data_IF_279819471781
#
_entry.id   IF_279819471781
#
_cell.length_a   1.000
_cell.length_b   1.000
_cell.length_c   1.000
_cell.angle_alpha   90.00
_cell.angle_beta   90.00
_cell.angle_gamma   90.00
#
_symmetry.space_group_name_H-M   'P 1'
#
loop_
_entity.id
_entity.type
_entity.pdbx_description
1 polymer ?
#
# COMPACT_ATOMS: atom_id res chain seq x y z
N UNK A 1 38.37 -6.28 2.77
CA UNK A 1 37.31 -4.81 2.81
C UNK A 1 36.44 -4.89 3.65
N UNK A 2 35.55 -4.52 4.28
CA UNK A 2 34.51 -4.77 5.05
C UNK A 2 33.52 -4.28 4.10
N UNK A 3 32.46 -4.86 3.49
CA UNK A 3 31.53 -4.34 2.71
C UNK A 3 30.37 -3.67 3.23
N UNK A 4 30.13 -2.25 3.17
CA UNK A 4 28.86 -1.67 3.67
C UNK A 4 27.31 -2.44 3.67
N UNK A 5 27.01 -2.70 4.71
CA UNK A 5 25.65 -3.21 4.48
C UNK A 5 24.23 -2.36 4.47
N UNK A 6 23.08 -2.27 3.86
CA UNK A 6 22.01 -1.53 3.65
C UNK A 6 20.65 -2.14 3.75
N UNK A 7 20.08 -2.16 4.24
CA UNK A 7 19.17 -2.37 4.67
C UNK A 7 17.20 -1.79 4.28
N UNK A 8 16.87 -2.38 3.51
CA UNK A 8 15.39 -1.84 3.42
C UNK A 8 14.19 -2.85 3.91
N UNK A 9 13.38 -1.59 4.49
CA UNK A 9 11.95 -2.27 4.47
C UNK A 9 10.85 -1.55 3.62
N UNK A 10 10.65 -2.72 3.46
CA UNK A 10 9.32 -2.82 2.27
C UNK A 10 7.97 -2.91 2.67
N UNK A 11 7.14 -2.37 2.76
CA UNK A 11 5.47 -2.30 3.26
C UNK A 11 4.59 -2.17 2.02
N UNK A 12 3.60 -3.44 2.23
CA UNK A 12 2.50 -3.38 0.93
C UNK A 12 1.15 -2.65 1.18
N UNK A 13 0.85 -2.56 0.33
CA UNK A 13 -0.28 -1.65 0.25
C UNK A 13 -1.78 -2.19 0.73
N UNK A 14 -2.95 -1.78 1.02
CA UNK A 14 -3.66 -2.85 1.85
C UNK A 14 -4.78 -1.78 2.06
N UNK A 15 -4.84 -1.01 2.33
CA UNK A 15 -6.20 -0.30 3.40
C UNK A 15 -5.77 -0.79 4.91
N UNK A 16 -7.09 -0.39 5.36
CA UNK A 16 -6.76 -0.68 7.23
C UNK A 16 -6.39 -1.97 7.37
N UNK A 17 -5.99 -3.10 6.49
CA UNK A 17 -5.20 -4.08 6.90
C UNK A 17 -3.45 -3.73 6.98
N UNK A 18 -3.09 -2.49 7.01
CA UNK A 18 -1.97 -1.82 7.58
C UNK A 18 -1.79 -2.36 8.87
N UNK A 19 -2.48 -2.25 9.92
CA UNK A 19 -2.84 -2.77 11.07
C UNK A 19 -2.16 -3.95 11.20
N UNK A 20 -1.93 -4.81 10.53
CA UNK A 20 -1.30 -6.45 10.31
C UNK A 20 0.25 -6.04 10.48
N UNK A 21 0.36 -5.12 9.33
CA UNK A 21 2.02 -4.61 8.58
C UNK A 21 2.58 -3.33 10.48
N UNK A 22 1.80 -2.72 10.86
CA UNK A 22 2.49 -1.94 12.01
C UNK A 22 2.64 -2.67 13.27
N UNK A 23 1.76 -3.78 13.43
CA UNK A 23 1.52 -5.11 14.63
C UNK A 23 2.62 -6.08 14.54
N UNK A 24 3.02 -6.60 13.56
CA UNK A 24 4.39 -7.02 13.17
C UNK A 24 5.54 -6.25 13.16
N UNK A 25 5.49 -5.06 13.14
CA UNK A 25 7.13 -4.74 13.00
C UNK A 25 7.47 -4.18 14.47
N UNK A 26 5.73 -3.39 15.07
CA UNK A 26 5.80 -3.52 16.90
C UNK A 26 6.33 -4.45 17.18
N UNK A 27 6.09 -5.83 17.20
CA UNK A 27 6.79 -7.62 17.95
C UNK A 27 8.04 -7.61 17.45
N UNK A 28 9.15 -6.93 16.71
CA UNK A 28 10.22 -6.61 16.22
C UNK A 28 11.35 -6.22 17.39
N UNK A 29 12.54 -6.72 17.78
CA UNK A 29 13.17 -5.67 18.40
C UNK A 29 13.52 -3.91 17.81
N UNK A 30 13.23 -2.91 18.60
CA UNK A 30 13.05 -1.45 18.59
C UNK A 30 14.76 -1.61 16.78
N UNK A 31 15.69 -2.09 17.24
CA UNK A 31 16.73 -1.62 16.85
C UNK A 31 16.64 -2.14 15.34
N UNK A 32 15.82 -2.71 15.03
CA UNK A 32 15.76 -3.08 13.28
C UNK A 32 15.12 -1.92 12.56
N UNK A 33 13.29 -1.54 13.15
CA UNK A 33 13.30 -0.40 12.78
C UNK A 33 14.62 1.11 12.31
N UNK A 34 15.34 1.07 13.71
CA UNK A 34 16.34 1.94 13.87
C UNK A 34 17.33 2.03 12.82
N UNK A 35 17.99 0.90 12.81
CA UNK A 35 18.76 0.33 11.38
C UNK A 35 18.48 0.41 10.17
N UNK A 36 16.94 0.62 9.68
CA UNK A 36 16.57 0.78 8.27
C UNK A 36 17.21 1.93 7.85
N UNK A 37 17.92 1.69 6.40
CA UNK A 37 18.46 2.40 5.91
C UNK A 37 17.58 3.23 4.32
N UNK A 38 16.66 2.37 3.91
CA UNK A 38 15.33 2.93 3.25
C UNK A 38 14.10 2.27 3.57
N UNK A 39 13.32 3.38 3.70
CA UNK A 39 11.46 2.95 3.65
C UNK A 39 11.20 2.97 2.60
N UNK A 40 10.12 1.96 2.32
CA UNK A 40 9.28 1.98 0.82
C UNK A 40 8.27 1.60 1.86
N UNK A 41 7.42 2.21 0.91
CA UNK A 41 6.02 2.32 1.01
C UNK A 41 4.80 2.49 -0.33
N UNK A 42 4.10 1.15 0.03
CA UNK A 42 2.65 1.70 -1.16
C UNK A 42 1.72 1.88 -0.06
N UNK A 43 0.54 3.03 -0.59
CA UNK A 43 -0.69 3.36 -0.50
C UNK A 43 -0.58 3.36 1.33
N UNK A 44 -1.67 2.24 1.81
CA UNK A 44 -1.17 2.22 3.82
C UNK A 44 0.05 1.83 4.03
N UNK A 45 0.79 1.01 3.21
CA UNK A 45 2.39 0.78 3.43
C UNK A 45 3.16 2.29 3.54
N UNK A 46 2.56 3.27 2.70
CA UNK A 46 3.86 4.51 2.56
C UNK A 46 3.13 5.64 3.73
N UNK A 47 1.68 5.24 4.65
CA UNK A 47 2.01 5.59 5.97
C UNK A 47 2.90 5.43 7.03
N UNK A 48 3.07 4.18 6.66
CA UNK A 48 3.83 3.33 8.18
C UNK A 48 5.41 3.23 7.70
N UNK A 49 5.78 3.26 6.47
CA UNK A 49 7.13 3.47 5.57
C UNK A 49 7.64 5.02 6.26
N UNK A 50 6.49 6.20 5.80
CA UNK A 50 7.16 7.51 5.56
C UNK A 50 7.01 8.08 7.45
N UNK A 51 6.08 7.44 7.97
CA UNK A 51 5.98 7.66 8.92
C UNK A 51 7.30 7.60 9.70
N UNK A 52 7.74 5.81 9.62
CA UNK A 52 8.40 5.59 10.89
C UNK A 52 10.16 6.14 10.30
N UNK A 53 10.14 6.71 8.99
CA UNK A 53 11.15 6.86 8.19
C UNK A 53 11.22 8.72 8.57
N UNK A 54 10.34 9.67 9.14
CA UNK A 54 10.30 10.61 9.49
C UNK A 54 10.73 10.89 10.81
N UNK A 55 10.85 9.53 12.10
CA UNK A 55 10.25 9.51 13.14
C UNK A 55 9.39 9.37 14.20
N UNK A 56 7.91 8.90 13.47
CA UNK A 56 7.11 8.35 14.45
C UNK A 56 7.04 7.26 14.51
N UNK A 57 6.93 7.32 16.26
CA UNK A 57 7.07 6.20 17.08
C UNK A 57 5.86 4.63 16.26
N UNK A 58 6.67 3.24 16.27
CA UNK A 58 5.77 2.57 15.67
C UNK A 58 4.57 2.33 16.64
N UNK A 59 4.45 2.70 17.69
CA UNK A 59 3.53 2.49 18.54
C UNK A 59 2.56 3.19 18.48
N UNK A 60 2.92 4.56 18.18
CA UNK A 60 1.79 5.78 17.52
C UNK A 60 1.29 5.26 16.27
N UNK A 61 1.69 4.44 15.24
CA UNK A 61 1.73 4.00 13.84
C UNK A 61 0.38 3.05 14.48
N UNK A 62 0.92 2.11 15.73
CA UNK A 62 -0.25 0.73 15.87
C UNK A 62 -1.55 1.54 16.54
N UNK A 63 -1.23 2.42 17.01
CA UNK A 63 -2.11 3.20 17.70
C UNK A 63 -3.31 3.64 16.93
N UNK A 64 -2.62 4.60 15.65
CA UNK A 64 -3.58 5.02 14.45
C UNK A 64 -4.24 4.02 13.81
N UNK A 65 -4.03 2.86 13.09
CA UNK A 65 -4.33 1.65 12.72
C UNK A 65 -5.42 1.12 13.55
N UNK A 66 -4.84 1.04 15.31
CA UNK A 66 -5.73 0.25 15.97
C UNK A 66 -7.12 1.09 16.19
N UNK A 67 -7.36 2.42 15.99
CA UNK A 67 -8.64 3.23 16.41
C UNK A 67 -9.64 3.40 15.25
N UNK A 68 -11.18 2.76 15.57
CA UNK A 68 -11.71 2.90 15.01
C UNK A 68 -12.48 4.19 14.96
N UNK A 69 -11.99 4.92 15.33
CA UNK A 69 -12.63 6.46 15.49
C UNK A 69 -11.43 7.06 14.35
N UNK A 70 -10.24 6.43 13.91
CA UNK A 70 -9.51 6.97 13.35
C UNK A 70 -9.82 6.52 12.06
N UNK A 71 -9.78 5.58 11.71
CA UNK A 71 -10.55 4.44 10.69
C UNK A 71 -12.00 5.14 9.86
N UNK A 72 -12.74 5.40 10.73
CA UNK A 72 -14.33 6.30 10.34
C UNK A 72 -13.54 7.67 9.95
N UNK A 73 -12.90 8.13 9.71
CA UNK A 73 -12.45 9.59 9.49
C UNK A 73 -11.79 9.48 8.38
N UNK A 74 -11.02 8.38 8.04
CA UNK A 74 -10.34 8.15 6.86
C UNK A 74 -11.09 8.05 5.97
N UNK A 75 -12.01 6.73 5.81
CA UNK A 75 -13.75 6.28 5.19
C UNK A 75 -14.32 7.18 5.76
N UNK A 76 -14.51 8.60 5.59
CA UNK A 76 -15.76 9.19 5.47
C UNK A 76 -16.16 9.14 3.98
N UNK A 77 -17.36 9.20 3.71
CA UNK A 77 -18.24 8.88 2.69
C UNK A 77 -17.80 10.28 1.49
N UNK A 78 -17.93 9.66 0.91
CA UNK A 78 -17.55 11.02 -0.34
C UNK A 78 -19.16 12.08 -0.42
N UNK A 79 -19.72 11.15 -0.96
CA UNK A 79 -21.21 11.61 -0.74
C UNK A 79 -22.21 11.15 0.74
N UNK A 80 -23.41 12.10 0.60
CA UNK A 80 -24.10 11.89 1.85
C UNK A 80 -24.77 10.77 1.52
N UNK A 81 -25.32 10.00 2.67
CA UNK A 81 -25.71 8.78 2.77
C UNK A 81 -27.13 8.87 1.93
N UNK A 82 -27.97 10.38 2.30
CA UNK A 82 -29.09 10.36 1.38
C UNK A 82 -29.04 10.58 -0.09
N UNK A 83 -27.78 10.79 -0.74
CA UNK A 83 -27.84 11.01 -1.81
C UNK A 83 -27.30 9.44 -2.63
N UNK A 84 -26.48 8.80 -1.82
CA UNK A 84 -25.82 7.75 -2.27
C UNK A 84 -27.61 6.67 -2.24
N UNK A 85 -28.40 6.75 -1.54
CA UNK A 85 -29.74 6.26 -1.58
C UNK A 85 -30.66 6.33 -2.70
N UNK A 86 -30.61 7.79 -3.15
CA UNK A 86 -30.97 8.56 -4.02
C UNK A 86 -30.11 7.59 -5.20
N UNK A 87 -28.80 8.17 -5.87
CA UNK A 87 -28.66 7.19 -6.96
C UNK A 87 -28.41 5.55 -7.03
N UNK A 88 -28.62 5.30 -5.81
CA UNK A 88 -28.83 3.87 -5.91
C UNK A 88 -30.06 3.13 -6.43
N UNK A 89 -31.26 3.90 -5.75
CA UNK A 89 -32.96 3.83 -6.62
C UNK A 89 -32.56 4.28 -7.36
N UNK A 90 -32.07 5.30 -8.04
CA UNK A 90 -32.45 5.90 -9.66
C UNK A 90 -31.38 4.59 -10.63
N UNK A 91 -30.18 3.71 -9.84
CA UNK A 91 -29.87 3.09 -10.89
C UNK A 91 -30.96 1.84 -11.12
N UNK A 92 -31.44 1.19 -9.56
CA UNK A 92 -32.38 0.12 -9.41
C UNK A 92 -33.68 0.50 -10.15
N UNK A 93 -34.05 1.76 -10.80
CA UNK A 93 -35.73 1.82 -11.16
C UNK A 93 -34.98 2.06 -12.67
N UNK A 94 -33.77 2.49 -13.07
CA UNK A 94 -33.62 2.08 -14.91
C UNK A 94 -33.18 0.71 -15.21
N UNK A 95 -32.69 -0.41 -14.54
CA UNK A 95 -32.44 -1.65 -14.38
C UNK A 95 -34.22 -2.34 -14.28
N UNK A 96 -34.89 -1.94 -14.02
CA UNK A 96 -36.30 -2.58 -13.97
C UNK A 96 -36.61 -2.91 -15.98
N UNK A 97 -36.41 -1.66 -16.08
CA UNK A 97 -36.59 -1.50 -17.78
C UNK A 97 -35.65 -2.29 -18.52
N UNK A 98 -34.27 -2.52 -18.12
CA UNK A 98 -33.38 -3.54 -18.78
C UNK A 98 -33.65 -5.32 -17.99
N UNK A 99 -34.42 -5.46 -17.67
CA UNK A 99 -34.31 -6.71 -16.69
C UNK A 99 -35.96 -7.43 -17.84
N UNK A 100 -36.85 -6.17 -17.60
CA UNK A 100 -38.03 -6.61 -18.38
C UNK A 100 -37.81 -7.39 -20.29
N UNK A 101 -36.55 -6.96 -20.58
CA UNK A 101 -36.03 -7.67 -21.63
C UNK A 101 -35.08 -8.21 -22.12
N UNK A 102 -34.82 -9.37 -21.02
CA UNK A 102 -33.07 -9.70 -20.89
C UNK A 102 -33.67 -10.99 -19.64
N UNK A 103 -33.07 -12.18 -19.53
CA UNK A 103 -32.28 -13.25 -19.03
C UNK A 103 -31.67 -13.02 -17.53
N UNK A 104 -31.96 -11.72 -17.12
CA UNK A 104 -30.89 -11.02 -15.59
C UNK A 104 -30.85 -11.84 -14.84
N UNK A 105 -29.83 -11.90 -14.19
CA UNK A 105 -29.58 -12.52 -12.88
C UNK A 105 -30.75 -11.94 -11.59
N UNK A 106 -31.11 -12.52 -10.89
CA UNK A 106 -32.27 -12.15 -10.27
C UNK A 106 -31.64 -11.23 -9.29
N UNK A 107 -30.15 -11.01 -8.85
CA UNK A 107 -29.71 -9.95 -8.08
C UNK A 107 -29.20 -8.79 -8.53
N UNK A 108 -29.34 -8.76 -9.85
CA UNK A 108 -28.60 -7.19 -10.52
C UNK A 108 -28.69 -6.39 -10.05
N UNK A 109 -30.38 -5.83 -9.78
CA UNK A 109 -30.91 -4.89 -8.72
C UNK A 109 -30.32 -4.36 -7.66
N UNK A 110 -30.06 -5.11 -6.60
CA UNK A 110 -29.27 -5.10 -5.24
C UNK A 110 -27.67 -4.71 -6.16
N UNK A 111 -27.31 -4.90 -7.12
CA UNK A 111 -25.95 -5.04 -7.21
C UNK A 111 -25.87 -3.49 -8.37
N UNK A 112 -27.05 -3.56 -8.52
CA UNK A 112 -26.10 -1.79 -9.39
C UNK A 112 -27.03 -0.27 -8.58
N UNK A 113 -27.29 -1.60 -7.30
CA UNK A 113 -28.22 -0.12 -5.67
C UNK A 113 -27.11 0.11 -5.13
N UNK A 114 -26.01 -0.98 -5.33
CA UNK A 114 -24.86 -0.70 -4.58
C UNK A 114 -23.34 -0.29 -5.55
N UNK A 115 -23.47 -0.59 -6.55
CA UNK A 115 -22.88 -0.39 -7.32
C UNK A 115 -22.84 1.82 -8.09
N UNK A 116 -24.22 1.53 -7.94
CA UNK A 116 -24.34 3.07 -8.87
C UNK A 116 -23.72 4.18 -8.05
N UNK A 117 -23.55 4.79 -7.02
CA UNK A 117 -23.21 5.72 -6.63
C UNK A 117 -21.31 5.82 -6.80
N UNK A 118 -20.75 4.58 -6.84
CA UNK A 118 -19.63 4.22 -6.85
C UNK A 118 -18.70 4.02 -8.78
N UNK A 119 -19.81 3.76 -9.40
CA UNK A 119 -19.89 4.33 -10.85
C UNK A 119 -19.46 5.62 -11.32
N UNK A 120 -20.13 6.69 -10.17
CA UNK A 120 -19.62 7.78 -10.97
C UNK A 120 -18.86 8.75 -9.87
N UNK A 121 -18.61 8.37 -8.87
CA UNK A 121 -18.03 8.81 -7.62
C UNK A 121 -17.32 7.77 -6.90
N UNK A 122 -15.98 8.80 -6.20
CA UNK A 122 -15.38 7.58 -5.33
C UNK A 122 -15.71 7.54 -4.09
N UNK A 123 -15.78 6.47 -3.29
CA UNK A 123 -16.81 5.78 -2.19
C UNK A 123 -16.07 6.85 -0.81
N UNK A 124 -14.77 7.62 -0.65
CA UNK A 124 -14.32 8.14 0.39
C UNK A 124 -13.88 9.52 -0.14
N UNK A 125 -13.81 10.63 0.98
CA UNK A 125 -13.04 11.64 0.62
C UNK A 125 -11.92 11.90 1.03
N UNK A 126 -10.44 12.38 0.83
CA UNK A 126 -9.24 12.61 0.84
C UNK A 126 -8.99 13.49 2.26
N UNK A 127 -10.03 14.26 2.17
CA UNK A 127 -10.03 15.14 3.56
C UNK A 127 -9.36 14.41 4.95
N UNK A 128 -10.41 13.50 5.10
CA UNK A 128 -10.32 13.13 7.04
C UNK A 128 -8.69 12.10 6.85
N UNK A 129 -8.63 11.58 5.61
CA UNK A 129 -6.99 10.92 5.98
C UNK A 129 -5.65 12.21 5.90
N UNK A 130 -6.38 13.05 5.24
CA UNK A 130 -4.86 14.36 5.09
C UNK A 130 -4.97 14.91 6.55
N UNK A 131 -6.41 15.34 7.11
CA UNK A 131 -6.77 15.47 8.54
C UNK A 131 -5.76 14.83 9.73
N UNK A 132 -6.19 13.45 9.52
CA UNK A 132 -5.28 12.65 10.26
C UNK A 132 -4.11 12.49 9.97
N UNK A 133 -3.10 12.49 9.14
CA UNK A 133 -1.84 12.15 8.79
C UNK A 133 -1.47 13.77 9.54
N UNK A 134 -2.06 14.74 9.53
CA UNK A 134 -1.34 16.28 9.83
C UNK A 134 -0.93 16.20 11.22
N UNK A 135 -1.93 15.05 12.24
CA UNK A 135 -1.80 14.99 13.63
C UNK A 135 -0.90 14.14 13.57
N UNK A 136 -0.18 13.04 13.12
CA UNK A 136 0.71 12.22 13.25
C UNK A 136 1.97 12.51 12.46
N UNK A 137 2.09 12.99 11.52
CA UNK A 137 3.45 13.06 10.52
C UNK A 137 3.76 14.34 10.43
N UNK A 138 4.83 14.60 10.87
CA UNK A 138 5.60 16.00 11.09
C UNK A 138 5.11 16.83 9.32
N UNK A 139 5.43 17.59 9.58
CA UNK A 139 5.41 18.67 8.28
C UNK A 139 6.61 18.83 7.90
N UNK A 140 6.93 17.82 6.98
CA UNK A 140 8.83 18.01 6.76
C UNK A 140 8.51 17.32 5.19
N UNK A 141 9.59 17.83 4.22
CA UNK A 141 9.83 17.40 2.77
C UNK A 141 10.02 15.59 3.08
N UNK A 142 10.22 14.89 1.32
CA UNK A 142 11.13 13.75 1.25
C UNK A 142 12.58 14.07 1.88
N UNK A 143 12.97 15.47 0.70
CA UNK A 143 14.34 15.96 1.33
C UNK A 143 15.05 15.77 2.61
N UNK A 144 13.96 16.70 3.31
CA UNK A 144 14.54 16.80 4.57
C UNK A 144 14.55 15.67 5.51
N UNK A 145 13.79 14.60 5.32
CA UNK A 145 13.86 13.05 6.01
C UNK A 145 15.49 12.58 5.51
N UNK A 146 15.93 12.87 4.35
CA UNK A 146 17.17 12.47 4.21
C UNK A 146 18.28 13.48 4.58
N UNK A 147 18.29 14.91 4.69
CA UNK A 147 19.24 15.75 5.36
C UNK A 147 19.09 15.34 7.07
N UNK A 148 18.14 15.41 7.72
CA UNK A 148 17.74 15.61 8.80
C UNK A 148 17.88 14.11 9.66
N UNK A 149 17.45 12.94 8.88
CA UNK A 149 17.20 11.61 9.66
C UNK A 149 18.30 10.97 8.73
N UNK A 150 18.94 10.93 7.64
CA UNK A 150 19.97 10.40 6.96
C UNK A 150 19.03 8.78 6.49
N UNK A 151 17.63 8.96 6.27
CA UNK A 151 17.13 8.09 5.37
C UNK A 151 16.34 7.92 3.92
N UNK A 152 16.50 7.06 3.51
CA UNK A 152 15.83 6.54 2.44
C UNK A 152 14.50 6.72 2.10
N UNK A 153 13.98 6.84 1.44
CA UNK A 153 12.08 6.63 1.11
C UNK A 153 12.24 6.59 -0.59
N UNK A 154 11.05 5.72 -0.73
CA UNK A 154 10.48 5.17 -1.86
C UNK A 154 9.27 4.83 -1.90
N UNK A 155 8.51 5.87 -2.57
CA UNK A 155 6.83 5.70 -2.66
C UNK A 155 6.20 5.79 -3.92
N UNK A 156 5.67 4.63 -4.44
CA UNK A 156 5.30 4.39 -5.84
C UNK A 156 3.86 4.78 -5.81
N UNK A 157 3.74 5.94 -7.01
CA UNK A 157 2.48 6.37 -7.26
C UNK A 157 2.41 6.63 -8.73
N UNK A 158 1.00 6.37 -9.18
CA UNK A 158 0.77 6.47 -10.97
C UNK A 158 0.21 8.29 -11.10
N UNK A 159 1.47 8.66 -11.76
CA UNK A 159 1.06 9.91 -12.45
C UNK A 159 -0.28 9.92 -14.06
N UNK A 160 -1.40 10.59 -13.77
CA UNK A 160 -2.63 10.35 -14.74
C UNK A 160 -2.19 10.74 -16.01
N UNK A 161 -1.33 11.81 -15.80
CA UNK A 161 -0.84 13.13 -17.32
C UNK A 161 0.56 13.41 -16.58
N UNK A 162 1.42 13.03 -17.23
CA UNK A 162 2.74 13.34 -17.17
C UNK A 162 2.85 13.99 -18.95
N UNK A 163 3.75 15.20 -19.08
CA UNK A 163 4.22 15.63 -20.17
C UNK A 163 5.79 14.45 -20.64
N UNK A 164 6.05 14.41 -21.66
CA UNK A 164 6.63 13.88 -22.09
C UNK A 164 8.09 14.71 -22.88
N UNK A 165 8.73 14.13 -23.23
CA UNK A 165 9.90 15.44 -24.38
C UNK A 165 9.35 15.62 -25.36
N UNK A 166 8.71 15.15 -25.81
CA UNK A 166 7.90 15.53 -27.21
C UNK A 166 6.49 16.67 -26.95
N UNK A 167 6.70 16.94 -25.57
CA UNK A 167 5.16 17.56 -25.51
C UNK A 167 3.35 16.70 -25.29
N UNK A 168 3.88 15.57 -25.23
CA UNK A 168 2.47 14.61 -25.46
C UNK A 168 2.11 14.47 -24.36
N UNK A 169 1.41 14.01 -23.69
CA UNK A 169 0.55 13.74 -22.58
C UNK A 169 0.47 12.18 -22.35
N UNK A 170 0.93 11.48 -21.51
CA UNK A 170 0.62 9.97 -21.18
C UNK A 170 0.62 10.04 -19.69
N UNK A 171 0.09 8.84 -19.17
CA UNK A 171 0.48 8.07 -17.69
C UNK A 171 1.85 7.51 -17.45
N UNK A 172 1.60 7.70 -15.86
CA UNK A 172 3.35 7.10 -15.92
C UNK A 172 3.40 6.86 -14.52
N UNK A 173 4.22 5.49 -14.14
CA UNK A 173 4.71 4.65 -13.29
C UNK A 173 5.74 6.08 -12.42
N UNK A 174 5.38 6.36 -11.32
CA UNK A 174 6.56 7.18 -10.52
C UNK A 174 6.44 6.77 -8.78
N UNK A 175 7.74 6.84 -8.69
CA UNK A 175 8.73 6.44 -7.44
C UNK A 175 8.91 8.44 -6.79
N UNK A 176 8.52 8.44 -6.12
CA UNK A 176 8.03 9.97 -5.33
C UNK A 176 9.75 9.24 -4.41
N UNK A 177 10.81 9.78 -4.44
CA UNK A 177 11.86 9.10 -3.49
C UNK A 177 12.77 10.60 -3.17
N UNK A 178 13.54 10.48 -2.47
CA UNK A 178 15.04 11.23 -2.30
C UNK A 178 16.10 11.33 -2.25
N UNK A 179 16.22 9.45 -3.06
CA UNK A 179 17.55 9.35 -2.93
C UNK A 179 18.41 10.08 -3.83
N UNK A 180 19.68 10.19 -3.86
CA UNK A 180 20.51 11.06 -4.03
C UNK A 180 20.85 10.43 -5.43
N UNK A 181 21.10 11.74 -6.65
CA UNK A 181 21.16 11.75 -8.11
C UNK A 181 19.92 11.08 -8.99
N UNK A 182 18.86 9.99 -8.31
CA UNK A 182 17.50 9.53 -8.89
C UNK A 182 16.47 10.26 -8.34
N UNK A 183 16.48 11.13 -7.11
CA UNK A 183 15.70 11.73 -6.30
C UNK A 183 14.16 12.12 -7.35
N UNK A 184 13.48 12.12 -7.25
CA UNK A 184 12.16 12.77 -7.81
C UNK A 184 11.12 13.55 -7.36
N UNK A 185 10.67 14.19 -7.27
CA UNK A 185 9.92 15.13 -5.54
C UNK A 185 9.92 15.32 -4.97
N UNK A 186 11.13 15.05 -4.36
CA UNK A 186 12.06 15.13 -2.74
C UNK A 186 11.53 16.10 -2.07
N UNK A 187 10.74 17.61 -2.86
CA UNK A 187 10.31 18.69 -2.40
C UNK A 187 9.02 18.35 -1.90
N UNK A 188 8.32 17.10 -2.63
CA UNK A 188 6.82 16.87 -1.55
C UNK A 188 6.76 16.73 -0.48
N UNK A 189 5.88 17.55 0.44
CA UNK A 189 5.52 16.87 1.84
C UNK A 189 5.36 15.45 1.77
N UNK A 190 5.96 14.93 3.44
CA UNK A 190 5.59 13.63 3.37
C UNK A 190 4.03 13.14 3.57
N UNK A 191 3.27 14.13 4.06
CA UNK A 191 1.78 13.67 4.10
C UNK A 191 1.54 13.78 2.21
N UNK A 192 2.12 14.86 1.28
CA UNK A 192 1.20 14.79 0.29
C UNK A 192 1.73 13.45 -0.79
N UNK A 193 3.20 12.98 -0.48
CA UNK A 193 3.43 11.83 -0.94
C UNK A 193 2.58 10.39 -0.45
N UNK A 194 2.34 10.51 0.30
CA UNK A 194 1.76 9.13 1.14
C UNK A 194 0.10 9.41 0.91
N UNK A 195 -0.39 11.11 0.41
CA UNK A 195 -1.36 11.01 -0.07
C UNK A 195 -1.80 10.75 -1.34
N UNK A 196 -0.99 10.91 -2.41
CA UNK A 196 -0.86 10.36 -4.07
C UNK A 196 -0.56 9.03 -4.00
N UNK A 197 0.09 8.33 -2.87
CA UNK A 197 0.30 6.97 -2.92
C UNK A 197 -0.81 6.04 -2.40
N UNK A 198 -1.59 6.54 -1.58
CA UNK A 198 -2.93 6.04 -1.30
C UNK A 198 -4.13 6.61 -1.83
N UNK A 199 -4.49 7.27 -2.88
CA UNK A 199 -5.25 7.57 -3.85
C UNK A 199 -6.04 6.08 -4.09
N UNK A 200 -6.25 5.59 -3.72
CA UNK A 200 -6.97 4.10 -4.29
C UNK A 200 -7.79 4.58 -5.45
N UNK A 201 -8.28 3.70 -6.43
CA UNK A 201 -9.11 4.06 -7.42
C UNK A 201 -10.45 3.46 -6.95
N UNK A 202 -11.47 3.89 -7.39
CA UNK A 202 -12.91 3.66 -6.87
C UNK A 202 -12.80 4.40 -5.20
N UNK A 203 -11.90 4.12 -4.43
CA UNK A 203 -12.13 4.64 -3.06
C UNK A 203 -11.80 5.89 -2.90
N UNK A 204 -11.11 6.69 -3.24
CA UNK A 204 -10.21 7.90 -3.09
C UNK A 204 -10.28 8.41 -4.28
N UNK A 205 -10.56 10.27 -4.64
CA UNK A 205 -10.30 11.00 -5.94
C UNK A 205 -8.84 10.72 -5.78
N UNK A 206 -8.62 11.12 -7.12
CA UNK A 206 -6.57 11.21 -7.72
C UNK A 206 -6.52 12.33 -6.11
N UNK A 207 -4.66 12.46 -5.81
CA UNK A 207 -4.63 13.38 -5.26
C UNK A 207 -3.55 14.16 -6.20
N UNK A 208 -3.72 15.81 -6.00
CA UNK A 208 -3.07 16.37 -6.99
C UNK A 208 -1.84 16.68 -5.90
N UNK A 209 -0.85 16.68 -6.57
CA UNK A 209 1.03 17.63 -5.96
C UNK A 209 0.82 18.87 -7.11
N UNK A 210 1.11 20.10 -6.34
CA UNK A 210 1.70 21.30 -6.65
C UNK A 210 2.77 21.02 -7.13
N UNK A 211 3.39 21.66 -8.16
CA UNK A 211 4.48 22.02 -9.08
C UNK A 211 4.74 20.97 -9.98
N UNK A 212 4.06 20.05 -10.00
CA UNK A 212 4.53 18.57 -11.33
C UNK A 212 4.42 19.10 -12.86
N UNK A 213 5.38 18.59 -13.28
CA UNK A 213 5.87 19.95 -14.65
C UNK A 213 4.37 18.48 -15.62
N UNK A 214 3.29 19.21 -16.31
CA UNK A 214 2.21 18.57 -16.98
C UNK A 214 1.19 17.86 -16.91
N UNK A 215 1.21 17.48 -15.34
CA UNK A 215 -0.24 17.59 -14.77
C UNK A 215 0.14 16.86 -13.30
N UNK A 216 -0.50 17.01 -12.30
CA UNK A 216 -0.64 17.10 -10.98
C UNK A 216 -1.31 16.03 -10.02
N UNK A 217 -2.10 15.42 -11.18
CA UNK A 217 -3.06 14.34 -10.50
C UNK A 217 -2.68 12.78 -10.46
N UNK A 218 -2.36 12.71 -9.44
CA UNK A 218 -1.99 10.68 -9.15
C UNK A 218 -3.28 9.97 -8.54
N UNK A 219 -2.60 8.83 -8.33
CA UNK A 219 -3.32 7.69 -8.08
C UNK A 219 -2.35 6.76 -7.30
N UNK A 220 -2.93 5.74 -6.59
CA UNK A 220 -1.98 4.59 -5.88
C UNK A 220 -1.55 4.17 -6.58
N UNK A 221 0.05 3.77 -6.21
CA UNK A 221 1.32 2.89 -6.37
C UNK A 221 0.58 1.63 -6.41
N UNK A 222 -0.31 1.20 -5.61
CA UNK A 222 -0.63 -0.40 -5.68
C UNK A 222 -1.16 -0.85 -6.92
N UNK A 223 -1.90 -0.27 -8.42
CA UNK A 223 -2.14 -0.69 -9.18
C UNK A 223 -0.45 -1.25 -10.03
N UNK A 224 0.49 -0.95 -9.93
CA UNK A 224 1.52 -1.37 -10.17
C UNK A 224 3.26 -2.07 -9.36
N UNK A 225 3.07 -1.55 -8.68
CA UNK A 225 3.84 -1.84 -6.99
C UNK A 225 3.06 -2.01 -5.86
N UNK A 226 2.19 -2.45 -5.81
CA UNK A 226 1.66 -2.83 -4.63
C UNK A 226 2.76 -3.69 -3.05
N UNK A 227 3.09 -4.31 -3.64
CA UNK A 227 4.39 -4.61 -3.09
C UNK A 227 5.55 -3.53 -3.31
N UNK A 228 6.13 -2.50 -2.90
CA UNK A 228 7.32 -2.02 -3.63
C UNK A 228 8.68 -2.39 -3.48
N UNK A 229 8.99 -3.36 -2.93
CA UNK A 229 10.05 -4.08 -2.74
C UNK A 229 11.11 -3.76 -3.75
N UNK A 230 10.70 -4.65 -5.18
CA UNK A 230 11.71 -3.93 -6.88
C UNK A 230 11.36 -2.83 -6.90
N UNK A 231 10.54 -2.09 -6.59
CA UNK A 231 10.75 -0.44 -6.81
C UNK A 231 11.91 0.46 -5.67
N UNK A 232 11.66 -0.32 -4.58
CA UNK A 232 12.84 0.33 -3.78
C UNK A 232 14.21 -0.47 -4.11
N UNK A 233 14.65 -1.61 -4.14
CA UNK A 233 15.61 -2.00 -4.98
C UNK A 233 16.19 -1.25 -6.55
N UNK A 234 15.18 -1.09 -7.78
CA UNK A 234 15.37 -0.26 -8.47
C UNK A 234 15.88 0.85 -8.21
N UNK A 235 15.13 1.97 -7.19
CA UNK A 235 15.59 2.59 -7.13
C UNK A 235 17.36 3.49 -6.31
N UNK A 236 17.48 2.39 -5.58
CA UNK A 236 18.66 2.29 -5.02
C UNK A 236 19.60 1.94 -6.24
N UNK A 237 19.61 1.00 -6.66
CA UNK A 237 20.43 0.73 -7.82
C UNK A 237 20.82 1.69 -8.62
N UNK A 238 19.91 2.26 -9.19
CA UNK A 238 20.20 3.67 -9.83
C UNK A 238 20.55 4.67 -9.02
N UNK A 239 20.50 4.82 -8.08
CA UNK A 239 20.81 5.81 -7.58
C UNK A 239 22.42 5.83 -7.27
N UNK A 240 23.68 6.66 -7.08
CA UNK A 240 24.93 6.75 -7.27
C UNK A 240 25.40 5.88 -5.72
N UNK A 241 24.48 5.95 -4.83
CA UNK A 241 24.59 5.52 -3.49
C UNK A 241 25.91 3.83 -3.38
N UNK A 242 25.30 3.00 -4.15
CA UNK A 242 25.96 1.62 -3.95
C UNK A 242 27.16 1.81 -4.60
N UNK A 243 27.76 2.92 -5.51
CA UNK A 243 29.08 2.65 -5.89
C UNK A 243 29.79 4.11 -4.60
N UNK A 244 29.35 5.53 -3.90
CA UNK A 244 29.65 5.97 -3.48
C UNK A 244 29.90 5.44 -2.04
N UNK A 245 29.03 4.52 -1.50
CA UNK A 245 28.90 3.57 0.21
C UNK A 245 29.88 2.16 -0.15
N UNK A 246 29.66 1.80 -1.19
CA UNK A 246 30.78 0.29 -1.55
C UNK A 246 29.64 -0.56 -1.16
N UNK A 247 28.14 -0.58 -1.49
CA UNK A 247 27.24 -1.65 -1.18
C UNK A 247 27.18 -2.46 -2.33
N UNK A 248 27.58 -3.77 -2.16
CA UNK A 248 27.57 -4.44 -3.03
C UNK A 248 26.16 -5.36 -2.97
N UNK A 249 25.40 -5.97 -3.74
CA UNK A 249 23.88 -6.31 -4.40
C UNK A 249 24.06 -7.37 -3.00
N UNK A 250 25.13 -8.59 -2.57
CA UNK A 250 25.10 -9.32 -1.59
C UNK A 250 25.35 -8.58 0.13
N UNK A 251 25.17 -7.16 0.11
CA UNK A 251 25.10 -6.10 1.30
C UNK A 251 24.05 -5.84 1.51
N UNK A 252 23.05 -6.09 0.14
CA UNK A 252 21.56 -5.14 0.73
C UNK A 252 20.71 -6.84 1.43
N UNK A 253 20.22 -5.62 1.95
CA UNK A 253 19.42 -6.85 3.28
C UNK A 253 17.53 -6.26 2.70
N UNK A 254 16.54 -6.93 2.28
CA UNK A 254 15.15 -6.58 2.22
C UNK A 254 14.08 -7.44 2.81
N UNK A 255 13.48 -5.87 4.04
CA UNK A 255 12.87 -6.96 4.71
C UNK A 255 11.37 -6.81 4.30
N UNK A 256 10.28 -7.31 3.64
CA UNK A 256 9.06 -7.03 3.28
C UNK A 256 7.91 -7.15 3.80
N UNK A 257 7.07 -6.56 4.12
CA UNK A 257 6.14 -6.71 4.93
C UNK A 257 4.71 -6.65 4.75
N UNK A 258 3.72 -7.43 4.59
CA UNK A 258 2.74 -7.28 3.90
C UNK A 258 1.44 -6.87 4.49
N UNK A 259 0.16 -6.60 4.18
CA UNK A 259 -0.79 -6.74 4.94
C UNK A 259 -1.41 -7.92 5.64
N UNK A 260 -0.92 -9.03 5.03
CA UNK A 260 -2.13 -10.22 4.97
C UNK A 260 -2.62 -10.85 3.28
N UNK A 261 -2.69 -11.84 3.66
CA UNK A 261 -2.94 -12.48 2.22
C UNK A 261 -4.16 -13.87 2.66
N UNK A 262 -5.63 -13.89 1.47
CA UNK A 262 -6.06 -15.02 1.53
C UNK A 262 -5.73 -15.70 0.42
N UNK A 263 -5.39 -16.92 0.44
CA UNK A 263 -5.55 -17.87 -0.20
C UNK A 263 -7.36 -17.99 -0.88
N UNK A 264 -7.24 -16.89 -2.13
CA UNK A 264 -8.40 -16.92 -2.68
C UNK A 264 -8.62 -17.36 -4.39
N UNK A 265 -9.55 -18.05 -4.98
CA UNK A 265 -9.71 -18.36 -6.15
C UNK A 265 -10.78 -17.69 -6.73
N UNK A 266 -11.32 -17.47 -7.88
CA UNK A 266 -12.19 -17.15 -9.00
C UNK A 266 -12.73 -18.40 -9.47
N UNK A 267 -13.85 -18.79 -9.53
CA UNK A 267 -14.94 -19.94 -10.11
C UNK A 267 -14.36 -19.20 -11.37
N UNK A 268 -14.52 -20.60 -12.15
CA UNK A 268 -14.13 -20.37 -13.77
C UNK A 268 -15.98 -19.87 -14.07
N UNK A 269 -15.28 -19.45 -15.35
CA UNK A 269 -16.64 -18.66 -16.50
C UNK A 269 -17.61 -19.41 -16.37
N UNK A 270 -18.81 -18.98 -15.95
CA UNK A 270 -20.28 -20.03 -16.39
C UNK A 270 -21.13 -19.07 -16.34
N UNK A 271 -22.04 -19.25 -16.83
CA UNK A 271 -23.31 -18.68 -17.21
C UNK A 271 -23.74 -18.07 -16.14
N UNK A 272 -23.24 -18.03 -14.80
CA UNK A 272 -23.78 -16.97 -13.54
C UNK A 272 -22.40 -16.40 -13.91
N UNK A 273 -21.25 -16.44 -14.32
CA UNK A 273 -19.77 -15.55 -13.81
C UNK A 273 -19.46 -15.24 -15.23
N UNK A 274 -20.36 -14.56 -16.02
CA UNK A 274 -19.72 -13.99 -17.53
C UNK A 274 -18.49 -13.25 -17.78
N UNK A 275 -17.63 -13.16 -16.40
CA UNK A 275 -16.63 -12.37 -16.40
C UNK A 275 -16.80 -10.91 -17.22
N UNK A 276 -18.09 -10.28 -17.39
CA UNK A 276 -18.18 -8.48 -17.65
C UNK A 276 -17.63 -7.69 -16.95
N UNK A 277 -17.72 -6.39 -17.47
CA UNK A 277 -16.64 -5.26 -16.47
C UNK A 277 -17.80 -5.42 -15.19
N UNK A 278 -19.46 -5.35 -15.06
CA UNK A 278 -19.99 -5.79 -13.35
C UNK A 278 -19.09 -6.88 -13.11
N UNK A 279 -18.94 -8.24 -13.08
CA UNK A 279 -18.46 -9.34 -12.81
C UNK A 279 -17.37 -8.57 -12.14
N UNK A 280 -16.15 -8.12 -12.58
CA UNK A 280 -14.85 -7.52 -12.29
C UNK A 280 -14.97 -6.52 -10.99
N UNK A 281 -15.88 -5.90 -11.60
CA UNK A 281 -15.78 -4.31 -10.26
C UNK A 281 -17.00 -5.03 -8.99
N UNK A 282 -17.54 -5.82 -9.34
CA UNK A 282 -18.74 -6.31 -8.70
C UNK A 282 -18.15 -6.52 -6.92
N UNK A 283 -18.69 -6.14 -5.98
CA UNK A 283 -18.77 -6.40 -4.44
C UNK A 283 -19.10 -8.21 -4.21
N UNK A 284 -18.47 -9.41 -4.06
CA UNK A 284 -19.23 -10.70 -3.93
C UNK A 284 -19.16 -10.92 -2.62
N UNK A 285 -20.55 -11.42 -2.29
CA UNK A 285 -20.93 -11.58 -0.89
C UNK A 285 -20.56 -13.26 -0.51
N UNK A 286 -19.76 -14.18 -1.47
CA UNK A 286 -19.46 -15.38 -1.18
C UNK A 286 -18.16 -15.05 0.02
N UNK A 287 -18.52 -16.40 0.67
CA UNK A 287 -17.50 -16.67 1.47
C UNK A 287 -15.52 -16.81 0.99
N UNK A 288 -14.85 -15.81 0.96
CA UNK A 288 -13.60 -15.98 0.44
C UNK A 288 -13.34 -14.90 -0.68
N UNK A 289 -14.57 -14.43 -1.50
CA UNK A 289 -14.47 -13.45 -3.00
C UNK A 289 -13.87 -12.06 -2.42
N UNK A 290 -13.20 -11.36 -2.76
CA UNK A 290 -12.86 -10.04 -2.68
C UNK A 290 -13.53 -9.29 -3.30
N UNK A 291 -13.98 -8.04 -2.27
CA UNK A 291 -14.99 -6.94 -2.52
C UNK A 291 -15.29 -6.42 -4.12
N UNK A 292 -13.95 -5.81 -4.47
CA UNK A 292 -13.65 -5.35 -5.82
C UNK A 292 -12.18 -6.55 -6.39
N UNK A 293 -13.09 -7.02 -7.34
CA UNK A 293 -12.48 -8.51 -8.07
C UNK A 293 -11.38 -8.00 -8.80
N UNK A 294 -11.53 -6.73 -9.76
CA UNK A 294 -10.14 -6.20 -10.58
C UNK A 294 -8.90 -5.88 -9.95
N UNK A 295 -9.66 -4.83 -9.10
CA UNK A 295 -8.61 -4.16 -7.92
C UNK A 295 -7.80 -4.95 -7.03
N UNK A 296 -8.18 -6.15 -6.22
CA UNK A 296 -7.73 -7.08 -5.41
C UNK A 296 -6.65 -8.31 -6.38
N UNK A 297 -7.46 -8.56 -7.37
CA UNK A 297 -6.17 -9.40 -8.26
C UNK A 297 -5.19 -8.33 -9.03
N UNK A 298 -5.16 -6.74 -9.25
CA UNK A 298 -4.36 -6.29 -9.80
C UNK A 298 -2.93 -5.88 -8.26
N UNK A 299 -3.85 -5.60 -7.00
CA UNK A 299 -2.84 -5.17 -6.24
C UNK A 299 -1.94 -6.63 -5.56
N UNK A 300 -2.89 -7.49 -5.47
CA UNK A 300 -2.16 -9.17 -5.10
C UNK A 300 -1.45 -9.64 -6.14
N UNK A 301 -1.68 -9.30 -7.57
CA UNK A 301 -0.61 -9.81 -8.82
C UNK A 301 0.68 -9.08 -8.63
N UNK A 302 0.47 -7.58 -8.65
CA UNK A 302 1.81 -6.92 -8.23
C UNK A 302 2.72 -7.58 -7.15
N UNK A 303 1.78 -7.80 -6.00
CA UNK A 303 2.73 -8.07 -4.32
C UNK A 303 3.36 -9.42 -4.90
N UNK A 304 2.61 -10.42 -5.82
CA UNK A 304 3.39 -11.59 -5.64
C UNK A 304 4.57 -11.39 -6.65
N UNK A 305 4.52 -10.92 -7.63
CA UNK A 305 5.38 -10.96 -8.45
C UNK A 305 6.69 -9.75 -8.05
N UNK A 306 6.62 -8.83 -7.11
CA UNK A 306 7.32 -8.43 -6.71
C UNK A 306 8.09 -8.33 -5.38
N UNK A 307 7.55 -9.55 -5.05
CA UNK A 307 8.16 -10.07 -4.20
C UNK A 307 8.75 -11.66 -4.64
N UNK A 308 8.64 -12.05 -5.78
CA UNK A 308 9.32 -13.24 -6.49
C UNK A 308 10.61 -12.45 -7.09
N UNK A 309 10.82 -11.45 -7.80
CA UNK A 309 11.53 -10.92 -8.26
C UNK A 309 12.30 -10.12 -7.43
N UNK A 310 12.41 -9.76 -6.22
CA UNK A 310 12.96 -9.01 -5.50
C UNK A 310 13.69 -10.35 -4.80
N UNK A 311 13.27 -11.22 -4.44
CA UNK A 311 14.10 -12.53 -4.02
C UNK A 311 14.64 -13.14 -4.44
N UNK A 312 14.23 -12.94 -6.38
CA UNK A 312 15.15 -13.68 -6.96
C UNK A 312 16.73 -12.82 -7.13
N UNK A 313 16.44 -11.68 -7.30
CA UNK A 313 17.63 -10.83 -7.06
C UNK A 313 18.23 -10.69 -6.03
N UNK A 314 17.79 -10.80 -4.73
CA UNK A 314 18.65 -10.63 -3.71
C UNK A 314 19.47 -12.00 -2.95
N UNK A 315 18.58 -13.29 -3.32
CA UNK A 315 18.61 -14.75 -3.08
C UNK A 315 17.96 -14.72 -1.78
N UNK A 316 17.84 -16.00 -0.83
CA UNK A 316 17.04 -16.41 -0.06
C UNK A 316 17.49 -15.96 1.18
N UNK A 317 18.75 -15.11 1.54
CA UNK A 317 19.75 -14.94 2.53
C UNK A 317 19.68 -13.65 2.63
N UNK A 318 19.48 -13.22 1.85
CA UNK A 318 19.09 -11.24 1.93
C UNK A 318 17.73 -10.72 1.65
N UNK A 319 16.68 -11.58 1.69
CA UNK A 319 15.68 -11.59 1.24
C UNK A 319 14.37 -12.21 2.30
N UNK A 320 13.67 -11.34 2.68
CA UNK A 320 12.95 -12.01 3.95
C UNK A 320 11.69 -11.31 3.52
N UNK A 321 10.68 -12.08 3.49
CA UNK A 321 9.08 -11.43 3.27
C UNK A 321 8.36 -12.35 4.52
N UNK A 322 7.36 -11.59 5.20
CA UNK A 322 6.23 -11.55 6.25
C UNK A 322 5.34 -10.60 5.57
N UNK A 323 4.12 -11.92 5.42
CA UNK A 323 2.85 -12.10 5.04
C UNK A 323 1.88 -13.13 5.56
N UNK A 324 0.97 -12.97 6.43
CA UNK A 324 0.38 -13.55 6.92
C UNK A 324 -0.61 -14.44 6.24
N UNK A 325 -0.81 -15.66 6.58
CA UNK A 325 -2.13 -16.11 5.94
C UNK A 325 -2.99 -15.81 6.78
N UNK A 326 -4.39 -15.39 6.15
CA UNK A 326 -5.79 -15.25 7.07
C UNK A 326 -6.80 -15.97 6.84
N UNK A 327 -7.02 -16.31 8.05
CA UNK A 327 -8.32 -17.18 7.62
C UNK A 327 -9.91 -16.71 6.95
N UNK A 328 -9.78 -15.26 7.34
CA UNK A 328 -10.77 -14.75 6.23
C UNK A 328 -10.48 -13.38 5.48
N UNK A 329 -11.16 -13.19 4.28
CA UNK A 329 -11.16 -11.80 4.02
C UNK A 329 -11.42 -10.70 4.36
N UNK A 330 -10.58 -10.04 4.90
CA UNK A 330 -11.14 -8.80 5.24
C UNK A 330 -10.85 -7.21 4.10
N UNK A 331 -12.41 -6.26 3.90
CA UNK A 331 -11.98 -5.69 3.14
C UNK A 331 -10.94 -4.00 3.66
N UNK A 332 -10.48 -3.87 2.58
CA UNK A 332 -9.32 -2.72 2.36
C UNK A 332 -10.20 -1.50 3.47
N UNK A 333 -11.58 -1.76 3.73
CA UNK A 333 -12.21 -0.33 4.32
C UNK A 333 -12.80 -0.70 5.34
N UNK A 334 -12.96 -2.07 6.12
CA UNK A 334 -13.77 -2.40 7.06
C UNK A 334 -13.22 -2.29 8.42
N UNK A 335 -13.76 -0.61 8.98
CA UNK A 335 -13.25 -0.65 10.10
C UNK A 335 -13.60 -1.42 10.97
N UNK A 336 -14.79 -2.19 11.08
CA UNK A 336 -15.27 -2.98 12.11
C UNK A 336 -14.52 -4.24 12.12
N UNK A 337 -13.79 -4.89 11.47
CA UNK A 337 -12.85 -5.60 11.37
C UNK A 337 -11.63 -5.44 11.86
N UNK A 338 -11.01 -4.28 12.40
CA UNK A 338 -9.82 -4.53 13.19
C UNK A 338 -9.44 -4.79 14.28
N UNK A 339 -10.42 -5.75 15.36
CA UNK A 339 -10.13 -6.44 16.37
C UNK A 339 -10.11 -7.62 15.79
N UNK A 340 -10.76 -8.22 14.95
CA UNK A 340 -10.12 -9.43 14.26
C UNK A 340 -9.27 -9.73 13.44
N UNK A 341 -8.15 -8.59 12.57
CA UNK A 341 -7.50 -8.36 12.27
C UNK A 341 -6.19 -8.29 12.77
N UNK A 342 -6.46 -7.86 14.49
CA UNK A 342 -5.59 -7.87 15.31
C UNK A 342 -5.28 -9.12 16.02
N UNK A 343 -6.10 -10.08 16.26
CA UNK A 343 -6.43 -11.15 16.54
C UNK A 343 -5.82 -12.61 15.87
N UNK A 344 -6.20 -12.20 14.60
CA UNK A 344 -5.45 -13.07 13.18
C UNK A 344 -3.71 -12.82 13.38
N UNK A 345 -3.56 -11.45 13.59
CA UNK A 345 -1.84 -10.88 13.57
C UNK A 345 -1.50 -11.63 14.95
N UNK A 346 -1.88 -11.54 16.17
CA UNK A 346 -1.51 -12.20 17.67
C UNK A 346 -1.65 -13.81 17.39
N UNK A 347 -2.63 -14.11 16.66
CA UNK A 347 -2.01 -16.04 16.34
C UNK A 347 -1.08 -16.27 15.42
N UNK A 348 -1.21 -15.51 14.27
CA UNK A 348 0.40 -15.59 13.48
C UNK A 348 1.47 -15.35 14.23
N UNK A 349 1.45 -14.79 15.01
CA UNK A 349 3.15 -14.12 16.41
C UNK A 349 3.19 -15.50 16.90
N UNK A 350 2.20 -16.08 17.58
CA UNK A 350 2.24 -17.37 18.14
C UNK A 350 3.00 -18.72 17.10
N UNK A 351 3.35 -18.52 15.94
CA UNK A 351 3.31 -19.58 14.80
C UNK A 351 4.92 -19.79 15.04
N UNK A 352 5.27 -21.26 14.77
CA UNK A 352 7.12 -21.12 14.60
C UNK A 352 7.39 -20.61 13.80
N UNK A 353 6.85 -20.48 12.37
CA UNK A 353 7.17 -19.55 11.33
C UNK A 353 7.44 -18.12 11.77
N UNK A 354 6.57 -17.50 12.94
CA UNK A 354 6.83 -16.11 13.57
C UNK A 354 7.80 -16.27 13.85
N UNK A 355 8.62 -17.17 14.58
CA UNK A 355 9.23 -16.92 15.44
C UNK A 355 10.52 -17.34 14.62
N UNK A 356 10.63 -18.14 13.59
CA UNK A 356 12.41 -18.07 13.00
C UNK A 356 12.48 -16.94 11.71
N UNK A 357 11.22 -16.49 11.77
CA UNK A 357 11.49 -15.32 10.62
C UNK A 357 11.34 -14.06 11.53
N UNK A 358 11.22 -13.68 13.10
CA UNK A 358 11.46 -12.84 13.51
C UNK A 358 13.39 -12.60 14.35
N UNK A 359 13.35 -14.01 14.94
CA UNK A 359 14.93 -14.25 15.04
C UNK A 359 16.18 -14.06 14.05
N UNK A 360 15.39 -14.24 12.85
CA UNK A 360 16.36 -13.93 11.43
C UNK A 360 16.34 -12.61 10.99
N UNK A 361 15.06 -12.07 11.35
CA UNK A 361 15.00 -10.05 11.06
C UNK A 361 15.95 -9.80 12.29
N UNK A 362 15.51 -10.02 13.40
CA UNK A 362 16.13 -9.52 14.69
C UNK A 362 18.12 -9.70 14.54
N UNK A 363 18.57 -10.87 14.10
CA UNK A 363 19.88 -11.26 13.90
C UNK A 363 20.27 -10.27 12.51
N UNK A 364 19.28 -10.51 11.14
CA UNK A 364 20.22 -9.43 10.31
C UNK A 364 19.70 -7.63 10.32
N UNK A 365 18.51 -7.45 10.76
CA UNK A 365 18.64 -6.20 10.62
C UNK A 365 18.59 -5.52 12.18
N UNK A 366 18.83 -5.66 13.50
CA UNK A 366 19.18 -5.64 14.48
C UNK A 366 20.29 -5.09 14.54
N UNK A 367 20.76 -4.77 16.23
CA UNK A 367 21.81 -4.46 16.36
C UNK A 367 23.13 -5.18 16.31
N UNK A 368 22.79 -6.30 16.61
CA UNK A 368 23.88 -7.42 16.29
C UNK A 368 24.95 -7.80 14.98
N UNK A 369 24.06 -7.05 14.02
CA UNK A 369 24.52 -7.15 12.44
C UNK A 369 24.85 -6.03 12.23
N UNK A 370 25.88 -4.88 13.06
CA UNK A 370 26.70 -3.59 12.35
C UNK A 370 27.71 -3.60 12.93
N UNK A 371 28.52 -3.94 11.87
CA UNK A 371 29.97 -3.87 12.07
C UNK A 371 30.16 -2.18 12.72
N UNK A 372 30.89 -1.72 13.60
CA UNK A 372 31.03 -0.48 13.64
C UNK A 372 31.61 0.33 12.59
N UNK A 373 30.84 1.05 11.66
CA UNK A 373 31.08 2.04 10.74
C UNK A 373 32.62 2.74 11.65
N UNK A 374 34.11 2.84 11.41
CA UNK A 374 35.22 3.37 11.74
C UNK A 374 34.68 4.83 11.53
N UNK A 375 34.78 5.72 12.66
CA UNK A 375 34.62 7.61 11.95
C UNK A 375 35.66 7.91 10.35
#
# INVERSE_FOLDING_TARGET
MSHTTYRILSCDGGGIRGVITAKLLQALDPSVIKNIDLFAGTSTGSIIALGLASGVPIDTIVELYSSQNACSKIFQPYLPLAQQDRLGRAFAAGEQALIATSEAPADLGDRLRELGPVLLFPKYRSDGLRELLATYIPDITLADVWTERNKGIVTPSFQLSAVVPSGARQWAARLLNNLPNVAWMSGTKAIDAILASAAAPVFFPPHELPLTPGGNAFVDGGIFANNPSTAALAALLGSRLTAERNIPLSGVYLLSVGTGFRASSYPPPDARFPYGVLGWLRPRQDDGAPAFPLIDTVFDGTSQINDVTSGLILGADNHIRVNPQLDQTFSMDDCSAIPAMLAATERFMETDTWRLQSARINKLFGSAGRSPLSN
#
